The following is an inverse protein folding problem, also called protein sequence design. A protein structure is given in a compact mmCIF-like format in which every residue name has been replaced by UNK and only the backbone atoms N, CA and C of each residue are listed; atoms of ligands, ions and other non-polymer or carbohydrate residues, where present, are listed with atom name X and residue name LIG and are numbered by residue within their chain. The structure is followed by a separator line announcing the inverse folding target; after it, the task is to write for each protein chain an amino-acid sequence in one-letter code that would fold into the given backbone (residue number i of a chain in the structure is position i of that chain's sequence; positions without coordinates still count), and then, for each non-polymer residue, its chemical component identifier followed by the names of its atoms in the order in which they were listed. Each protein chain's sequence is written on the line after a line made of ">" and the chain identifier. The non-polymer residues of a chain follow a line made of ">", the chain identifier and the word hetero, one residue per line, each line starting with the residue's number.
data_IF_741428616592
#
_entry.id   IF_741428616592
#
_cell.length_a   1.000
_cell.length_b   1.000
_cell.length_c   1.000
_cell.angle_alpha   90.00
_cell.angle_beta   90.00
_cell.angle_gamma   90.00
#
_symmetry.space_group_name_H-M   'P 1'
#
loop_
_entity.id
_entity.type
_entity.pdbx_description
1 polymer ?
#
# COMPACT_ATOMS: atom_id res chain seq x y z
N UNK A 1 7.19 -65.36 -10.67
CA UNK A 1 7.58 -65.38 -9.25
C UNK A 1 8.90 -64.56 -8.74
N UNK A 2 7.94 -63.42 -8.23
CA UNK A 2 9.12 -62.54 -7.54
C UNK A 2 9.59 -61.12 -9.06
N UNK A 3 9.69 -60.03 -8.54
CA UNK A 3 9.55 -58.88 -7.20
C UNK A 3 9.37 -57.58 -8.40
N UNK A 4 8.65 -56.80 -8.36
CA UNK A 4 9.06 -55.48 -7.37
C UNK A 4 9.69 -54.78 -6.89
N UNK A 5 10.18 -54.12 -7.60
CA UNK A 5 11.13 -52.82 -6.96
C UNK A 5 10.79 -51.45 -7.30
N UNK A 6 9.89 -50.77 -7.00
CA UNK A 6 9.05 -49.66 -6.92
C UNK A 6 9.97 -48.37 -6.72
N UNK A 7 10.84 -47.52 -7.67
CA UNK A 7 11.39 -46.56 -7.49
C UNK A 7 10.90 -45.25 -7.29
N UNK A 8 10.36 -45.01 -5.88
CA UNK A 8 9.79 -44.02 -5.67
C UNK A 8 10.81 -42.30 -5.77
N UNK A 9 10.42 -41.94 -6.75
CA UNK A 9 10.62 -39.98 -7.01
C UNK A 9 9.71 -39.43 -7.46
N UNK A 10 9.80 -38.13 -6.52
CA UNK A 10 9.20 -36.72 -6.60
C UNK A 10 7.46 -36.99 -6.64
N UNK A 11 6.81 -36.57 -5.82
CA UNK A 11 6.99 -34.70 -5.79
C UNK A 11 6.86 -34.08 -4.37
N UNK A 12 7.57 -33.33 -3.31
CA UNK A 12 7.18 -32.34 -2.62
C UNK A 12 6.47 -31.50 -2.48
N UNK A 13 5.00 -31.67 -2.31
CA UNK A 13 4.14 -30.45 -2.38
C UNK A 13 3.71 -30.44 -0.84
N UNK A 14 3.96 -30.48 -0.27
CA UNK A 14 3.33 -29.40 1.26
C UNK A 14 3.22 -28.32 1.27
N UNK A 15 2.20 -27.96 1.17
CA UNK A 15 1.64 -26.24 0.40
C UNK A 15 2.03 -25.69 2.17
N UNK A 16 3.05 -24.62 1.71
CA UNK A 16 3.25 -23.47 2.67
C UNK A 16 1.62 -22.87 2.89
N UNK A 17 0.98 -23.48 3.69
CA UNK A 17 -0.34 -22.51 4.02
C UNK A 17 0.04 -21.41 4.96
N UNK A 18 0.74 -20.27 4.34
CA UNK A 18 0.84 -18.62 4.28
C UNK A 18 -0.43 -18.60 4.94
N UNK A 19 -0.11 -18.80 6.31
CA UNK A 19 -1.15 -18.11 7.12
C UNK A 19 -1.12 -16.45 7.08
N UNK A 20 -2.05 -16.26 6.09
CA UNK A 20 -2.33 -14.92 5.80
C UNK A 20 -2.79 -14.68 6.99
N UNK A 21 -2.28 -14.23 8.31
CA UNK A 21 -2.85 -13.46 9.50
C UNK A 21 -3.06 -12.01 8.92
N UNK A 22 -4.59 -11.47 9.12
CA UNK A 22 -5.15 -10.61 8.55
C UNK A 22 -4.67 -9.93 9.51
N UNK A 23 -3.87 -8.55 9.36
CA UNK A 23 -3.54 -8.05 10.50
C UNK A 23 -4.74 -7.23 10.92
N UNK A 24 -5.72 -7.28 12.07
CA UNK A 24 -6.58 -6.81 12.69
C UNK A 24 -6.40 -5.51 12.32
N UNK A 25 -6.95 -4.23 11.58
CA UNK A 25 -6.91 -3.20 11.10
C UNK A 25 -7.54 -2.61 12.07
N UNK A 26 -6.54 -1.91 13.28
CA UNK A 26 -7.50 -1.18 14.36
C UNK A 26 -8.40 0.31 13.79
N UNK A 27 -9.75 -0.50 13.70
CA UNK A 27 -11.03 0.56 13.02
C UNK A 27 -10.55 1.90 13.77
N UNK A 28 -10.03 2.16 14.29
CA UNK A 28 -10.02 3.16 15.47
C UNK A 28 -9.02 4.16 14.37
N UNK A 29 -8.39 3.89 13.30
CA UNK A 29 -7.55 4.98 12.66
C UNK A 29 -7.89 5.41 11.53
N UNK A 30 -9.37 5.21 11.69
CA UNK A 30 -9.85 5.27 10.16
C UNK A 30 -11.08 6.81 10.75
N UNK A 31 -10.92 7.81 9.66
CA UNK A 31 -11.45 9.15 9.71
C UNK A 31 -12.69 9.47 8.26
N UNK A 32 -13.56 9.79 8.28
CA UNK A 32 -14.75 10.04 7.59
C UNK A 32 -14.22 11.08 6.79
N UNK A 33 -13.52 10.16 5.29
CA UNK A 33 -13.10 11.26 4.22
C UNK A 33 -13.49 10.67 2.85
N UNK A 34 -13.59 11.00 2.15
CA UNK A 34 -14.42 10.70 0.64
C UNK A 34 -13.08 10.24 -0.14
N UNK A 35 -13.04 9.44 -0.66
CA UNK A 35 -11.95 8.96 -1.76
C UNK A 35 -12.93 8.56 -3.21
N UNK A 36 -12.28 8.27 -4.04
CA UNK A 36 -12.73 7.47 -5.46
C UNK A 36 -11.48 6.44 -6.00
N UNK A 37 -12.19 5.27 -5.80
CA UNK A 37 -10.97 4.30 -6.58
C UNK A 37 -11.50 3.86 -7.74
N UNK A 38 -10.27 3.52 -8.99
CA UNK A 38 -10.65 3.16 -10.12
C UNK A 38 -10.38 2.09 -10.46
N UNK A 39 -11.38 0.92 -11.02
CA UNK A 39 -10.62 -0.04 -11.40
C UNK A 39 -10.55 -0.79 -12.95
N UNK A 40 -10.03 -1.42 -13.27
CA UNK A 40 -9.28 -1.58 -14.66
C UNK A 40 -10.36 -1.25 -15.79
N UNK A 41 -11.41 -1.44 -15.62
CA UNK A 41 -12.71 -1.54 -16.04
C UNK A 41 -13.59 -0.05 -16.28
N UNK A 42 -12.72 0.74 -15.50
CA UNK A 42 -13.07 2.16 -15.42
C UNK A 42 -14.12 2.07 -14.61
N UNK A 43 -14.48 1.21 -13.41
CA UNK A 43 -15.42 1.71 -12.60
C UNK A 43 -14.82 2.21 -11.59
N UNK A 44 -15.76 3.47 -11.38
CA UNK A 44 -15.24 4.33 -9.93
C UNK A 44 -15.92 3.98 -8.42
N UNK A 45 -15.46 3.52 -7.47
CA UNK A 45 -16.17 3.69 -6.32
C UNK A 45 -16.19 4.35 -5.85
N UNK A 46 -16.68 4.77 -5.05
CA UNK A 46 -16.71 5.82 -3.43
C UNK A 46 -16.46 4.92 -2.18
N UNK A 47 -15.35 6.00 -1.36
CA UNK A 47 -15.58 5.01 -0.33
C UNK A 47 -15.52 6.42 1.08
N UNK A 48 -15.87 6.36 2.03
CA UNK A 48 -15.69 7.50 3.06
C UNK A 48 -14.82 6.88 4.48
N UNK A 49 -14.85 5.55 4.19
CA UNK A 49 -13.65 4.99 5.04
C UNK A 49 -13.22 4.06 4.50
N UNK A 50 -11.59 4.05 4.40
CA UNK A 50 -10.59 2.74 3.39
C UNK A 50 -9.51 2.98 3.94
N UNK A 51 -8.50 1.99 3.43
CA UNK A 51 -7.37 1.79 3.25
C UNK A 51 -6.89 1.59 1.94
N UNK A 52 -5.81 2.45 1.35
CA UNK A 52 -5.03 1.94 0.34
C UNK A 52 -3.64 1.53 0.29
N UNK A 53 -3.91 0.00 0.37
CA UNK A 53 -2.23 -0.19 0.31
C UNK A 53 -1.59 -0.42 -1.14
N UNK A 54 -0.42 -0.10 -0.49
CA UNK A 54 0.70 -0.23 -1.64
C UNK A 54 1.80 -1.14 -1.62
N UNK A 55 2.06 -2.23 -1.00
CA UNK A 55 2.58 -3.46 -0.89
C UNK A 55 2.91 -4.09 0.85
N UNK A 56 4.00 -4.95 0.42
CA UNK A 56 4.85 -5.23 1.74
C UNK A 56 6.28 -4.93 1.11
N UNK A 57 6.98 -4.39 2.03
CA UNK A 57 8.57 -4.02 1.85
C UNK A 57 9.31 -4.20 3.41
N UNK A 58 9.98 -4.88 2.85
CA UNK A 58 11.57 -4.91 4.01
C UNK A 58 12.50 -4.21 3.87
N UNK A 59 12.94 -3.78 5.36
CA UNK A 59 13.62 -2.23 5.30
C UNK A 59 14.40 -2.82 6.48
N UNK A 60 15.67 -1.82 6.93
CA UNK A 60 16.61 -1.50 7.93
C UNK A 60 16.77 -0.35 8.82
N UNK A 61 15.97 -0.14 10.20
CA UNK A 61 15.82 0.95 10.58
C UNK A 61 16.42 0.93 11.46
N UNK A 62 17.19 2.17 12.00
CA UNK A 62 17.83 2.21 13.29
C UNK A 62 16.95 2.69 14.31
N UNK A 63 17.39 2.07 15.83
CA UNK A 63 16.22 1.93 16.54
C UNK A 63 17.25 2.13 18.22
N UNK A 64 16.99 2.76 18.95
CA UNK A 64 17.74 3.06 20.11
C UNK A 64 16.98 1.92 21.39
N UNK A 65 17.96 1.13 21.66
CA UNK A 65 17.47 0.32 22.75
C UNK A 65 18.23 0.68 24.09
N UNK A 66 17.44 0.42 25.46
CA UNK A 66 18.44 0.46 26.45
C UNK A 66 19.44 -0.06 26.92
N UNK A 67 20.61 0.00 26.88
CA UNK A 67 21.62 -0.86 27.45
C UNK A 67 22.35 -1.03 25.89
N UNK A 68 21.50 -1.00 24.80
CA UNK A 68 22.68 -1.12 23.46
C UNK A 68 22.90 -0.25 22.48
N UNK A 69 22.50 1.19 23.18
CA UNK A 69 22.30 2.31 21.98
C UNK A 69 21.51 1.95 20.69
N UNK A 70 21.97 2.96 19.39
CA UNK A 70 21.46 2.50 18.59
C UNK A 70 22.13 1.12 17.71
N UNK A 71 20.85 0.48 17.38
CA UNK A 71 21.34 -0.56 16.49
C UNK A 71 20.38 -0.91 15.36
N UNK A 72 20.65 -1.38 13.95
CA UNK A 72 20.01 -1.92 12.99
C UNK A 72 18.73 -2.77 13.12
N UNK A 73 17.60 -2.62 13.56
CA UNK A 73 16.74 -3.63 12.99
C UNK A 73 15.87 -3.52 11.39
N UNK A 74 15.99 -4.92 10.83
CA UNK A 74 15.39 -5.62 9.68
C UNK A 74 13.68 -5.80 10.16
N UNK A 75 12.93 -5.42 9.54
CA UNK A 75 11.73 -6.02 9.72
C UNK A 75 10.71 -5.68 7.91
N UNK A 76 9.84 -5.88 8.00
CA UNK A 76 8.40 -5.76 7.05
C UNK A 76 7.11 -5.23 7.51
N UNK A 77 6.95 -4.30 6.65
CA UNK A 77 5.73 -3.77 7.28
C UNK A 77 5.21 -3.65 5.72
N UNK A 78 3.45 -3.74 5.90
CA UNK A 78 2.34 -4.00 4.78
C UNK A 78 1.89 -1.88 4.61
N UNK A 79 2.77 -1.34 4.10
CA UNK A 79 2.37 0.24 3.59
C UNK A 79 0.69 0.51 3.19
N UNK A 80 -0.19 1.08 4.06
CA UNK A 80 -1.00 1.67 3.14
C UNK A 80 -1.26 3.10 3.57
N UNK A 81 -1.98 3.73 2.79
CA UNK A 81 -2.31 5.31 2.99
C UNK A 81 -3.93 5.08 3.58
N UNK A 82 -4.29 5.52 4.88
CA UNK A 82 -5.07 5.82 5.81
C UNK A 82 -6.56 6.75 5.18
N UNK A 83 -7.37 6.45 5.03
CA UNK A 83 -8.88 7.60 5.23
C UNK A 83 -8.30 8.84 6.64
N UNK A 84 -7.68 8.93 7.17
CA UNK A 84 -7.24 9.63 9.03
C UNK A 84 -5.96 10.30 7.88
N UNK A 85 -5.35 10.36 6.61
CA UNK A 85 -4.83 11.36 6.02
C UNK A 85 -3.33 11.11 6.09
N UNK A 86 -2.41 10.02 6.44
CA UNK A 86 -0.94 9.49 6.83
C UNK A 86 -1.06 8.25 6.39
N UNK A 87 0.15 7.79 5.55
CA UNK A 87 0.49 6.51 5.53
C UNK A 87 1.11 6.02 6.81
N UNK A 88 0.40 4.42 6.82
CA UNK A 88 0.84 3.75 8.23
C UNK A 88 1.46 2.42 7.57
N UNK A 89 2.65 2.08 8.51
CA UNK A 89 3.30 0.60 8.36
C UNK A 89 3.31 -0.48 9.42
N UNK A 90 2.02 -0.96 9.72
CA UNK A 90 1.83 -1.89 10.92
C UNK A 90 2.69 -3.39 9.82
N UNK A 91 3.98 -3.82 10.92
CA UNK A 91 4.66 -4.74 10.59
C UNK A 91 5.34 -5.20 11.77
N UNK A 92 6.48 -6.43 11.55
CA UNK A 92 6.86 -7.08 12.34
C UNK A 92 8.53 -7.16 11.63
N UNK A 93 9.62 -6.94 12.53
CA UNK A 93 11.21 -6.84 12.69
C UNK A 93 11.47 -8.48 13.55
N UNK A 94 12.70 -8.20 13.71
CA UNK A 94 13.29 -9.29 14.41
C UNK A 94 13.48 -9.34 15.56
N UNK A 95 13.25 -7.64 15.94
CA UNK A 95 12.97 -7.75 17.75
C UNK A 95 11.93 -7.18 18.14
N UNK A 96 10.36 -7.87 16.89
CA UNK A 96 8.97 -7.88 17.36
C UNK A 96 8.12 -6.59 16.65
N UNK A 97 7.39 -6.18 17.11
CA UNK A 97 6.32 -5.31 16.53
C UNK A 97 7.08 -4.30 15.71
N UNK A 98 7.08 -3.81 14.31
CA UNK A 98 7.46 -2.30 14.36
C UNK A 98 6.80 -1.77 13.72
N UNK A 99 6.20 -0.66 13.75
CA UNK A 99 5.47 0.46 13.26
C UNK A 99 6.15 1.75 12.36
N UNK A 100 6.36 1.75 11.43
CA UNK A 100 6.83 2.88 10.26
C UNK A 100 5.68 3.73 9.48
N UNK A 101 6.44 5.20 9.78
CA UNK A 101 5.54 6.12 9.23
C UNK A 101 6.04 6.43 7.79
N UNK A 102 6.31 5.77 6.38
CA UNK A 102 6.29 6.32 5.01
C UNK A 102 5.55 7.59 4.91
N UNK A 103 6.07 7.86 3.83
CA UNK A 103 5.91 9.38 2.96
C UNK A 103 6.14 8.87 1.37
N UNK A 104 5.29 9.96 0.86
CA UNK A 104 5.52 9.89 -0.52
C UNK A 104 6.32 10.99 -1.00
N UNK A 105 7.50 10.50 -2.01
CA UNK A 105 8.51 11.46 -2.39
C UNK A 105 8.46 11.11 -4.12
N UNK A 106 9.19 11.79 -4.95
CA UNK A 106 9.25 11.76 -6.37
C UNK A 106 10.98 12.42 -6.20
N UNK A 107 11.52 12.02 -7.21
CA UNK A 107 12.80 12.28 -7.46
C UNK A 107 12.94 13.60 -8.48
N UNK A 108 13.56 14.40 -8.59
CA UNK A 108 13.94 15.59 -9.63
C UNK A 108 14.84 14.82 -10.63
N UNK A 109 15.61 16.02 -11.32
CA UNK A 109 16.07 15.68 -12.23
C UNK A 109 17.96 15.73 -11.68
N UNK A 110 17.84 16.35 -10.32
CA UNK A 110 19.19 15.97 -10.09
C UNK A 110 19.31 14.88 -9.24
N UNK A 111 18.16 14.26 -8.84
CA UNK A 111 18.39 13.17 -8.07
C UNK A 111 18.22 12.96 -6.62
N UNK A 112 17.88 14.09 -6.62
CA UNK A 112 17.24 15.03 -4.92
C UNK A 112 15.47 14.51 -4.79
N UNK A 113 15.40 13.72 -4.08
CA UNK A 113 13.65 13.25 -3.51
C UNK A 113 13.31 14.63 -2.67
N UNK A 114 12.13 14.88 -3.37
CA UNK A 114 11.29 15.75 -2.08
C UNK A 114 9.59 14.99 -2.49
N UNK A 115 9.41 15.40 -0.86
CA UNK A 115 8.26 15.24 -0.41
C UNK A 115 6.95 15.05 -1.27
N UNK A 116 6.16 14.51 -1.41
CA UNK A 116 4.65 15.34 -2.11
C UNK A 116 3.68 15.29 -0.48
N UNK A 117 3.23 15.53 -0.23
CA UNK A 117 1.95 16.37 1.07
C UNK A 117 0.81 16.02 0.47
N UNK A 118 0.00 14.59 1.27
CA UNK A 118 -0.88 14.54 0.41
C UNK A 118 -2.03 15.54 0.40
N UNK A 119 -2.12 16.41 1.03
CA UNK A 119 -3.25 17.94 -0.22
C UNK A 119 -2.41 18.25 -1.10
N UNK A 120 -1.29 18.20 -1.54
CA UNK A 120 -0.81 18.35 -3.27
C UNK A 120 -0.97 16.92 -4.38
N UNK A 121 -1.73 16.29 -3.59
CA UNK A 121 -2.09 15.09 -4.79
C UNK A 121 -2.94 15.02 -5.62
N UNK A 122 -3.08 15.46 -6.49
CA UNK A 122 -4.38 15.74 -7.53
C UNK A 122 -5.38 13.95 -7.83
N UNK A 123 -4.26 13.07 -8.27
CA UNK A 123 -4.67 11.45 -8.38
C UNK A 123 -3.40 10.80 -8.44
N UNK A 124 -3.60 9.42 -8.42
CA UNK A 124 -2.52 8.80 -8.36
C UNK A 124 -3.00 7.52 -9.21
N UNK A 125 -2.18 7.19 -10.23
CA UNK A 125 -2.64 6.35 -11.32
C UNK A 125 -1.50 5.07 -11.71
N UNK A 126 -2.10 3.97 -12.45
CA UNK A 126 -0.65 3.47 -12.63
C UNK A 126 -0.77 2.15 -11.82
N UNK A 127 -2.02 1.87 -10.87
CA UNK A 127 -1.13 1.29 -9.42
C UNK A 127 -0.63 2.17 -8.54
N UNK A 128 -0.19 3.35 -8.52
CA UNK A 128 0.13 4.24 -7.51
C UNK A 128 1.32 4.46 -7.68
N UNK A 129 2.01 4.04 -8.40
CA UNK A 129 3.44 4.22 -9.31
C UNK A 129 3.99 6.01 -9.92
N UNK A 130 2.55 6.42 -10.04
CA UNK A 130 2.83 7.74 -10.54
C UNK A 130 1.50 8.52 -10.18
N UNK A 131 1.92 9.87 -9.72
CA UNK A 131 1.23 10.80 -9.42
C UNK A 131 0.99 11.94 -10.53
N UNK A 132 -0.27 12.57 -10.18
CA UNK A 132 -0.17 13.84 -10.45
C UNK A 132 -0.78 14.89 -9.46
N UNK A 133 0.46 16.28 -9.44
CA UNK A 133 -0.09 17.41 -8.38
C UNK A 133 -1.06 18.48 -9.00
N UNK A 134 -1.20 18.97 -7.59
CA UNK A 134 -2.63 19.76 -8.24
C UNK A 134 -2.65 21.06 -8.58
N UNK A 135 -0.97 21.37 -9.21
CA UNK A 135 -0.66 22.47 -9.92
C UNK A 135 -0.09 21.45 -11.50
N UNK A 136 -0.26 20.76 -11.88
CA UNK A 136 -0.82 19.38 -12.81
C UNK A 136 0.72 18.90 -13.38
N UNK A 137 1.96 19.38 -12.61
CA UNK A 137 2.76 18.22 -12.64
C UNK A 137 2.62 16.90 -12.30
N UNK A 138 3.81 16.46 -13.15
CA UNK A 138 3.58 14.40 -13.02
C UNK A 138 4.94 14.41 -12.20
N UNK A 139 4.60 13.04 -11.42
CA UNK A 139 5.88 12.34 -11.45
C UNK A 139 5.83 10.66 -11.21
N UNK A 140 6.88 10.19 -11.24
CA UNK A 140 6.96 8.66 -10.63
C UNK A 140 6.94 8.61 -8.66
N UNK A 141 6.25 8.26 -8.08
CA UNK A 141 6.44 7.75 -6.87
C UNK A 141 6.98 6.61 -6.36
N UNK A 142 7.75 7.33 -4.92
CA UNK A 142 8.14 6.31 -4.07
C UNK A 142 8.00 6.54 -3.01
N UNK A 143 7.80 5.47 -2.16
CA UNK A 143 7.90 5.47 -0.24
C UNK A 143 9.12 5.31 0.49
N UNK A 144 9.20 6.84 0.60
CA UNK A 144 10.35 6.73 1.73
C UNK A 144 10.10 6.18 3.19
N UNK A 145 11.01 4.78 3.67
CA UNK A 145 10.08 4.56 4.74
C UNK A 145 11.43 4.55 5.69
N UNK A 146 10.92 5.98 7.03
CA UNK A 146 11.76 6.24 7.87
C UNK A 146 13.10 7.09 7.63
N UNK A 147 14.25 6.44 6.73
CA UNK A 147 15.70 6.63 6.10
C UNK A 147 15.70 6.79 4.92
N UNK A 148 16.72 7.93 4.86
CA UNK A 148 17.01 8.09 3.10
C UNK A 148 17.45 7.27 2.46
N UNK A 149 18.03 5.45 3.11
CA UNK A 149 18.24 4.57 2.56
C UNK A 149 17.04 3.22 2.11
N UNK A 150 16.04 3.61 2.75
CA UNK A 150 14.54 3.03 2.45
C UNK A 150 13.78 3.61 1.64
N UNK A 151 14.30 3.74 0.41
CA UNK A 151 13.13 4.08 -0.95
C UNK A 151 12.69 2.84 -1.79
N UNK A 152 11.44 3.05 -2.00
CA UNK A 152 11.12 1.96 -2.39
C UNK A 152 9.78 1.95 -3.46
N UNK A 153 9.55 1.23 -4.58
CA UNK A 153 8.89 2.03 -5.20
C UNK A 153 7.12 1.31 -4.58
N UNK A 154 6.02 1.77 -5.21
CA UNK A 154 4.82 1.15 -4.83
C UNK A 154 4.25 -0.24 -5.71
N UNK A 155 4.08 -1.53 -4.90
CA UNK A 155 3.89 -2.58 -5.85
C UNK A 155 2.73 -2.75 -6.29
N UNK A 156 1.59 -1.82 -6.11
CA UNK A 156 0.39 -1.85 -6.59
C UNK A 156 -0.92 -1.35 -6.02
N UNK A 157 -2.10 -0.84 -6.10
CA UNK A 157 -2.98 -0.28 -5.38
C UNK A 157 -3.65 -1.74 -4.93
N UNK A 158 -4.18 -1.63 -3.51
CA UNK A 158 -5.64 -2.32 -3.19
C UNK A 158 -6.15 -1.91 -2.21
N UNK A 159 -7.11 -1.43 -2.83
CA UNK A 159 -8.71 -0.56 -1.44
C UNK A 159 -9.26 -1.47 -0.40
N UNK A 160 -8.98 -1.77 0.85
CA UNK A 160 -10.40 -1.54 1.68
C UNK A 160 -11.31 -1.00 2.03
N UNK A 161 -12.44 -0.59 1.44
CA UNK A 161 -13.44 0.08 2.27
C UNK A 161 -14.44 -0.79 3.25
N UNK A 162 -15.20 0.52 3.52
CA UNK A 162 -15.87 0.10 4.86
C UNK A 162 -17.05 0.84 4.74
N UNK A 163 -18.42 0.27 5.22
CA UNK A 163 -19.31 1.34 5.64
C UNK A 163 -19.76 1.22 7.10
N UNK A 164 -19.70 2.58 7.23
CA UNK A 164 -20.74 2.51 8.72
C UNK A 164 -22.03 1.46 8.77
N UNK A 165 -22.33 0.81 9.54
CA UNK A 165 -23.54 0.44 10.41
C UNK A 165 -24.15 1.08 11.03
N UNK A 166 -25.00 2.02 11.22
CA UNK A 166 -25.59 3.33 11.88
C UNK A 166 -26.63 2.15 13.40
N UNK A 167 -27.03 1.43 13.11
CA UNK A 167 -27.46 0.75 14.23
C UNK A 167 -26.45 0.41 15.14
N UNK A 168 -25.46 -0.18 15.34
CA UNK A 168 -24.50 -0.22 16.21
C UNK A 168 -22.93 0.43 16.26
N UNK A 169 -23.23 1.60 15.39
CA UNK A 169 -21.55 2.73 15.11
C UNK A 169 -20.68 2.05 14.63
N UNK A 170 -20.86 0.67 13.85
CA UNK A 170 -19.47 -0.20 13.59
C UNK A 170 -19.13 0.17 12.12
N UNK A 171 -17.73 0.10 11.67
CA UNK A 171 -17.41 0.07 10.40
C UNK A 171 -17.28 -1.45 10.38
N UNK A 172 -18.30 -1.83 9.10
CA UNK A 172 -18.49 -3.07 8.32
C UNK A 172 -17.41 -3.08 7.11
N UNK A 173 -16.87 -3.80 6.93
CA UNK A 173 -16.08 -4.01 6.08
C UNK A 173 -16.84 -4.65 4.43
N UNK A 174 -16.34 -3.97 3.20
CA UNK A 174 -16.96 -4.29 2.30
C UNK A 174 -15.49 -5.08 1.43
N UNK A 175 -16.38 -5.94 0.02
CA UNK A 175 -15.61 -6.70 -0.45
C UNK A 175 -14.28 -5.39 -1.05
N UNK A 176 -12.96 -6.42 -0.54
CA UNK A 176 -11.87 -5.31 -1.35
C UNK A 176 -11.96 -4.98 -2.81
N UNK A 177 -11.54 -4.00 -3.01
CA UNK A 177 -11.06 -3.54 -4.31
C UNK A 177 -9.69 -3.51 -4.95
N UNK A 178 -9.47 -4.84 -5.92
CA UNK A 178 -7.81 -5.19 -5.80
C UNK A 178 -8.05 -5.56 -7.31
N UNK A 179 -7.78 -5.04 -8.60
CA UNK A 179 -6.49 -3.98 -8.40
C UNK A 179 -6.99 -3.04 -9.02
N UNK A 180 -6.39 -1.66 -8.21
CA UNK A 180 -7.39 -0.28 -8.29
C UNK A 180 -5.97 0.12 -9.36
N UNK A 181 -6.70 0.99 -10.67
CA UNK A 181 -5.66 1.53 -11.10
C UNK A 181 -5.27 2.87 -11.01
N UNK A 182 -6.79 3.59 -10.63
CA UNK A 182 -6.12 5.08 -9.89
C UNK A 182 -7.13 5.39 -9.18
N UNK A 183 -6.79 6.76 -8.35
CA UNK A 183 -6.80 6.77 -6.80
C UNK A 183 -7.28 8.66 -6.57
N UNK A 184 -8.21 9.16 -6.31
CA UNK A 184 -8.25 10.43 -5.99
C UNK A 184 -9.56 10.92 -4.42
N UNK A 185 -8.93 11.75 -4.06
CA UNK A 185 -10.10 12.65 -3.41
C UNK A 185 -10.89 13.87 -3.73
N UNK A 186 -11.13 13.26 -5.50
CA UNK A 186 -12.50 13.81 -5.89
C UNK A 186 -12.54 12.81 -7.29
N UNK A 187 -14.02 12.93 -7.81
CA UNK A 187 -14.97 11.97 -8.65
C UNK A 187 -13.82 12.27 -10.14
N UNK A 188 -13.59 13.90 -9.91
CA UNK A 188 -13.28 14.40 -11.49
C UNK A 188 -11.59 13.79 -11.42
N UNK A 189 -10.97 14.33 -10.59
CA UNK A 189 -9.45 13.43 -10.18
C UNK A 189 -9.59 11.52 -10.49
N UNK A 190 -10.66 10.78 -10.59
CA UNK A 190 -10.64 9.74 -10.27
C UNK A 190 -11.02 9.64 -12.32
N UNK A 191 -11.76 10.23 -12.40
CA UNK A 191 -11.43 10.20 -13.91
C UNK A 191 -10.45 10.32 -14.81
N UNK A 192 -9.96 11.68 -14.41
CA UNK A 192 -8.30 11.64 -14.89
C UNK A 192 -7.55 10.59 -14.73
N UNK A 193 -7.81 10.15 -13.97
CA UNK A 193 -6.71 9.16 -13.40
C UNK A 193 -6.71 7.94 -14.17
N UNK A 194 -8.41 7.83 -14.54
CA UNK A 194 -8.83 6.75 -15.45
C UNK A 194 -8.00 6.90 -16.68
N UNK A 195 -7.91 8.16 -17.19
CA UNK A 195 -7.79 8.31 -18.65
C UNK A 195 -6.35 8.38 -18.69
N UNK A 196 -5.40 8.88 -17.65
CA UNK A 196 -4.04 9.03 -17.61
C UNK A 196 -3.75 7.15 -17.80
N UNK A 197 -4.23 6.38 -16.73
CA UNK A 197 -4.29 5.17 -16.58
C UNK A 197 -4.31 4.09 -18.25
N UNK A 198 -5.40 4.69 -19.22
CA UNK A 198 -5.09 3.81 -20.16
C UNK A 198 -4.21 4.71 -21.60
N UNK A 199 -3.79 5.89 -21.15
CA UNK A 199 -3.21 6.23 -22.15
C UNK A 199 -1.73 6.44 -21.75
N UNK A 200 -1.14 5.94 -21.05
CA UNK A 200 -0.12 5.46 -20.69
C UNK A 200 0.56 3.80 -21.10
N UNK A 201 -0.90 3.08 -20.84
CA UNK A 201 -0.92 1.54 -21.52
C UNK A 201 -1.33 1.50 -22.71
N UNK A 202 -1.58 2.38 -23.37
CA UNK A 202 -1.62 2.58 -25.00
C UNK A 202 -0.28 2.49 -25.61
N UNK A 203 0.73 3.47 -24.98
CA UNK A 203 2.12 3.36 -25.28
C UNK A 203 3.19 2.37 -24.62
#
# INVERSE_FOLDING_TARGET
>A
MKQLILSSVLVVMCLSSGFARTSEFRRRSLLKESAYFVSPDGTITPADFWSLGFGRYTYTVEREFPGEGHVPVSGESSIALVSSGYIDGPGYGDRGDMRVRPHFVYEDEHGEYHRIELEDIKYLYMGGTQVVLQDGTQHEVFLRIESDDNIVQPQGMQARTFKMDESDNRLVPQPPLNPVIGFSYSREGAQKAHQAALDAAGE
#
